data_IF_615427155521
#
_entry.id   IF_615427155521
#
_cell.length_a   1.000
_cell.length_b   1.000
_cell.length_c   1.000
_cell.angle_alpha   90.00
_cell.angle_beta   90.00
_cell.angle_gamma   90.00
#
_symmetry.space_group_name_H-M   'P 1'
#
loop_
_entity.id
_entity.type
_entity.pdbx_description
1 polymer ?
#
# COMPACT_ATOMS: atom_id res chain seq x y z
N UNK A 1 -6.93 16.90 -8.68
CA UNK A 1 -5.68 17.68 -9.93
C UNK A 1 -6.71 17.94 -11.11
N UNK A 2 -7.16 17.26 -12.06
CA UNK A 2 -8.01 17.50 -13.10
C UNK A 2 -9.24 18.49 -12.76
N UNK A 3 -9.76 18.64 -12.14
CA UNK A 3 -10.84 19.54 -11.73
C UNK A 3 -10.22 21.21 -11.55
N UNK A 4 -8.86 21.12 -10.43
CA UNK A 4 -8.51 22.15 -10.36
C UNK A 4 -7.95 22.68 -11.66
N UNK A 5 -7.06 22.03 -12.76
CA UNK A 5 -6.51 22.50 -13.91
C UNK A 5 -7.39 23.21 -14.94
N UNK A 6 -8.97 22.45 -14.91
CA UNK A 6 -10.37 22.98 -15.29
C UNK A 6 -10.20 24.74 -15.04
N UNK A 7 -10.42 24.01 -13.49
CA UNK A 7 -10.62 26.14 -13.30
C UNK A 7 -9.85 27.06 -13.38
N UNK A 8 -8.69 26.46 -13.27
CA UNK A 8 -6.73 27.56 -13.50
C UNK A 8 -7.50 27.86 -15.16
N UNK A 9 -7.90 27.23 -15.97
CA UNK A 9 -8.03 27.59 -17.07
C UNK A 9 -8.82 28.33 -18.01
N UNK A 10 -10.17 28.12 -17.02
CA UNK A 10 -11.38 28.77 -16.92
C UNK A 10 -11.10 30.06 -16.24
N UNK A 11 -10.56 30.03 -15.52
CA UNK A 11 -10.55 31.65 -15.25
C UNK A 11 -9.54 32.44 -15.58
N UNK A 12 -8.42 31.69 -16.57
CA UNK A 12 -7.73 32.57 -17.29
C UNK A 12 -8.26 33.00 -18.61
N UNK A 13 -9.34 32.45 -18.92
CA UNK A 13 -10.38 32.91 -19.90
C UNK A 13 -11.73 33.61 -19.77
N UNK A 14 -11.82 34.26 -18.49
CA UNK A 14 -12.64 35.14 -17.45
C UNK A 14 -14.00 34.23 -16.91
N UNK A 15 -13.81 33.04 -16.71
CA UNK A 15 -14.58 32.52 -16.02
C UNK A 15 -14.92 32.84 -14.69
N UNK A 16 -15.74 33.28 -14.47
CA UNK A 16 -15.81 33.80 -12.56
C UNK A 16 -16.99 33.04 -11.92
N UNK A 17 -16.97 33.01 -10.87
CA UNK A 17 -17.21 31.78 -9.94
C UNK A 17 -17.72 32.65 -8.69
N UNK A 18 -19.27 32.02 -7.46
CA UNK A 18 -19.03 32.52 -6.75
C UNK A 18 -18.10 32.73 -5.72
N UNK A 19 -18.13 34.46 -4.76
CA UNK A 19 -16.67 34.74 -4.08
C UNK A 19 -16.87 33.88 -3.03
N UNK A 20 -17.80 33.26 -2.09
CA UNK A 20 -17.94 32.48 -0.88
C UNK A 20 -18.47 30.81 -1.13
N UNK A 21 -17.72 30.33 -2.23
CA UNK A 21 -18.11 28.88 -2.61
C UNK A 21 -17.63 27.89 -1.59
N UNK A 22 -16.54 28.08 -0.59
CA UNK A 22 -16.26 27.63 -0.03
C UNK A 22 -16.16 27.89 1.69
N UNK A 23 -16.88 29.03 1.95
CA UNK A 23 -17.43 29.31 3.01
C UNK A 23 -18.28 30.08 3.12
N UNK A 24 -19.46 30.42 2.19
CA UNK A 24 -20.59 31.17 2.43
C UNK A 24 -21.79 29.62 3.08
N UNK A 25 -23.04 30.04 3.36
CA UNK A 25 -23.83 29.46 3.77
C UNK A 25 -24.51 28.15 2.97
N UNK A 26 -24.37 28.96 1.49
CA UNK A 26 -24.43 27.77 0.55
C UNK A 26 -23.26 27.04 -0.21
N UNK A 27 -21.95 27.01 0.61
CA UNK A 27 -21.24 26.78 0.01
C UNK A 27 -20.83 25.14 -0.44
N UNK A 28 -19.70 24.82 -0.95
CA UNK A 28 -19.24 23.52 -1.26
C UNK A 28 -19.61 22.71 0.40
N UNK A 29 -18.47 23.49 1.01
CA UNK A 29 -18.55 22.54 2.40
C UNK A 29 -20.03 22.79 3.01
N UNK A 30 -21.08 23.45 3.05
CA UNK A 30 -22.32 23.13 3.76
C UNK A 30 -22.83 22.22 3.04
N UNK A 31 -22.56 22.29 1.83
CA UNK A 31 -23.41 20.79 1.26
C UNK A 31 -22.83 19.47 0.91
N UNK A 32 -21.43 19.42 1.14
CA UNK A 32 -20.67 18.08 1.58
C UNK A 32 -20.80 17.90 2.66
N UNK A 33 -20.06 18.69 3.61
CA UNK A 33 -19.39 17.89 5.01
C UNK A 33 -20.70 18.10 5.91
N UNK A 34 -21.68 18.96 6.30
CA UNK A 34 -22.07 19.22 6.75
C UNK A 34 -22.19 19.82 8.12
N UNK A 35 -20.70 20.04 7.90
CA UNK A 35 -20.27 20.38 8.95
C UNK A 35 -19.20 21.79 8.76
N UNK A 36 -18.92 22.77 10.14
CA UNK A 36 -17.92 23.41 9.90
C UNK A 36 -16.73 23.00 9.70
N UNK A 37 -15.31 23.71 8.49
CA UNK A 37 -14.14 23.17 8.60
C UNK A 37 -13.41 23.99 9.78
N UNK A 38 -13.02 22.95 10.97
CA UNK A 38 -12.28 22.40 12.27
C UNK A 38 -11.30 22.72 11.02
N UNK A 39 -10.39 23.46 11.42
CA UNK A 39 -9.11 23.65 10.73
C UNK A 39 -8.21 24.75 10.17
N UNK A 40 -7.74 25.78 10.61
CA UNK A 40 -6.75 26.56 10.11
C UNK A 40 -5.95 25.37 9.05
N UNK A 41 -5.87 26.41 7.70
CA UNK A 41 -5.37 26.36 6.44
C UNK A 41 -3.37 26.05 6.97
N UNK A 42 -3.58 24.71 6.39
CA UNK A 42 -2.14 24.27 6.76
C UNK A 42 -0.80 25.46 7.20
N UNK A 43 -0.21 25.66 7.99
CA UNK A 43 0.62 27.07 7.77
C UNK A 43 1.77 26.21 6.31
N UNK A 44 2.28 24.92 6.43
CA UNK A 44 3.37 24.36 5.94
C UNK A 44 2.67 23.80 4.54
N UNK A 45 3.98 24.09 3.68
CA UNK A 45 3.40 23.17 2.07
C UNK A 45 3.07 22.19 2.28
N UNK A 46 2.13 21.59 1.85
CA UNK A 46 1.45 19.80 2.01
C UNK A 46 2.71 19.41 1.28
N UNK A 47 3.15 20.00 0.06
CA UNK A 47 4.30 18.96 -0.96
C UNK A 47 5.29 18.20 0.33
N UNK A 48 5.84 19.26 1.09
CA UNK A 48 6.70 18.76 2.00
C UNK A 48 6.41 17.33 2.90
N UNK A 49 5.10 17.14 2.40
CA UNK A 49 4.67 16.39 3.45
C UNK A 49 4.37 14.93 2.65
N UNK A 50 4.53 14.74 1.44
CA UNK A 50 4.57 13.91 0.15
C UNK A 50 5.68 13.09 0.34
N UNK A 51 5.13 11.55 0.54
CA UNK A 51 6.57 10.43 0.49
C UNK A 51 6.06 9.63 -0.83
N UNK A 52 7.12 9.46 -0.87
CA UNK A 52 7.21 8.37 -1.93
C UNK A 52 6.81 7.03 -1.65
N UNK A 53 6.57 5.79 -2.16
CA UNK A 53 6.75 4.58 -2.74
C UNK A 53 7.93 3.74 -2.72
N UNK A 54 8.82 3.16 -2.44
CA UNK A 54 9.98 2.45 -2.35
C UNK A 54 9.28 0.90 -3.66
N UNK A 55 7.96 0.34 -3.51
CA UNK A 55 7.40 -0.20 -4.13
C UNK A 55 6.57 0.04 -4.84
N UNK A 56 6.07 -0.74 -6.00
CA UNK A 56 4.48 -0.50 -6.71
C UNK A 56 4.09 -1.62 -6.42
N UNK A 57 3.44 -1.29 -4.95
CA UNK A 57 2.18 -1.77 -4.13
C UNK A 57 1.46 -1.22 -3.00
N UNK A 58 0.79 -1.72 -2.83
CA UNK A 58 0.08 -1.34 -1.50
C UNK A 58 1.17 -0.66 -0.01
N UNK A 59 1.46 0.36 0.21
CA UNK A 59 2.16 0.56 1.53
C UNK A 59 1.69 -0.29 2.45
N UNK A 60 1.03 -0.58 2.76
CA UNK A 60 0.69 -1.93 3.36
C UNK A 60 1.27 -3.02 3.71
N UNK A 61 2.10 -3.93 2.37
CA UNK A 61 3.31 -4.58 2.39
C UNK A 61 4.51 -4.28 2.27
N UNK A 62 4.38 -2.82 2.78
CA UNK A 62 5.88 -2.53 2.19
C UNK A 62 7.21 -2.93 3.47
N UNK A 63 6.40 -2.55 4.52
CA UNK A 63 7.16 -3.20 5.75
C UNK A 63 7.72 -4.92 5.82
N UNK A 64 6.75 -5.56 5.72
CA UNK A 64 6.95 -7.04 5.28
C UNK A 64 7.93 -7.36 4.41
N UNK A 65 8.08 -7.01 3.24
CA UNK A 65 8.72 -6.94 1.89
C UNK A 65 10.51 -6.56 2.53
N UNK A 66 10.02 -5.14 2.78
CA UNK A 66 11.78 -4.81 3.21
C UNK A 66 12.51 -5.47 4.01
N UNK A 67 11.62 -6.36 5.66
CA UNK A 67 12.11 -7.22 6.42
C UNK A 67 12.81 -8.15 5.61
N UNK A 68 11.68 -8.49 4.64
CA UNK A 68 12.45 -9.83 3.83
C UNK A 68 13.48 -9.86 3.07
N UNK A 69 13.63 -8.74 2.22
CA UNK A 69 14.47 -8.20 1.62
C UNK A 69 15.53 -8.12 2.20
N UNK A 70 15.36 -7.68 3.47
CA UNK A 70 17.44 -7.91 4.28
C UNK A 70 17.41 -9.07 4.89
N UNK A 71 16.63 -9.99 4.79
CA UNK A 71 16.36 -11.30 5.47
C UNK A 71 17.49 -11.98 3.96
N UNK A 72 16.70 -11.99 3.13
CA UNK A 72 17.58 -12.48 1.97
C UNK A 72 19.29 -11.80 1.73
N UNK A 73 19.35 -10.85 1.42
CA UNK A 73 20.74 -10.10 1.47
C UNK A 73 21.74 -10.31 2.71
N UNK A 74 21.53 -10.55 3.81
CA UNK A 74 22.28 -10.91 4.95
C UNK A 74 22.19 -12.55 4.60
N UNK A 75 21.39 -13.40 4.95
CA UNK A 75 21.41 -15.03 4.54
C UNK A 75 20.33 -15.15 3.36
N UNK A 76 21.32 -15.18 1.88
CA UNK A 76 20.62 -15.57 0.63
C UNK A 76 19.92 -17.69 1.00
N UNK A 77 19.10 -17.45 0.57
CA UNK A 77 18.21 -18.81 0.44
C UNK A 77 17.50 -19.43 -0.95
N UNK A 78 17.81 -20.16 -1.52
CA UNK A 78 16.86 -20.92 -2.51
C UNK A 78 14.89 -20.85 -2.23
N UNK A 79 14.02 -20.50 -3.08
CA UNK A 79 12.72 -20.40 -3.39
C UNK A 79 12.15 -22.14 -2.91
N UNK A 80 13.05 -23.04 -3.33
CA UNK A 80 13.02 -24.63 -2.90
C UNK A 80 13.48 -24.75 -1.58
N UNK A 81 14.03 -24.23 -0.80
CA UNK A 81 14.43 -24.14 0.76
C UNK A 81 13.39 -23.88 1.22
N UNK A 82 12.50 -23.16 1.09
CA UNK A 82 11.41 -22.59 1.70
C UNK A 82 10.74 -23.70 2.01
N UNK A 83 10.01 -23.48 3.33
CA UNK A 83 9.27 -24.67 3.98
C UNK A 83 7.94 -24.00 4.48
N UNK A 84 7.92 -23.14 5.40
CA UNK A 84 6.69 -21.08 5.39
C UNK A 84 7.61 -19.99 5.28
N UNK A 85 6.99 -19.05 5.59
CA UNK A 85 7.13 -18.03 5.54
C UNK A 85 5.90 -17.29 6.53
N UNK A 86 6.31 -16.83 7.98
CA UNK A 86 5.58 -16.32 8.63
C UNK A 86 5.37 -14.64 8.81
N UNK A 87 4.70 -13.69 8.60
CA UNK A 87 4.38 -12.22 8.44
C UNK A 87 3.57 -11.97 9.68
N UNK A 88 4.32 -11.14 10.77
CA UNK A 88 3.60 -10.71 11.60
C UNK A 88 3.44 -9.43 11.12
N UNK A 89 2.31 -8.43 11.10
CA UNK A 89 1.86 -7.77 10.66
C UNK A 89 0.78 -6.83 11.57
N UNK A 90 0.70 -5.36 11.60
CA UNK A 90 -0.09 -4.51 12.14
C UNK A 90 -2.31 -5.04 11.67
N UNK A 91 -2.29 -4.78 12.42
CA UNK A 91 -4.35 -4.78 12.38
C UNK A 91 -4.89 -4.05 10.81
N UNK A 92 -4.64 -3.57 10.56
CA UNK A 92 -5.09 -3.26 8.99
C UNK A 92 -4.38 -3.83 7.85
N UNK A 93 -3.24 -4.10 8.14
CA UNK A 93 -2.43 -4.99 7.07
C UNK A 93 -3.16 -6.23 6.95
N UNK A 94 -3.08 -7.15 8.32
CA UNK A 94 -3.52 -8.12 8.33
C UNK A 94 -5.40 -8.34 7.80
N UNK A 95 -5.79 -7.17 8.18
CA UNK A 95 -7.64 -7.06 7.89
C UNK A 95 -7.08 -7.63 6.06
N UNK A 96 -6.61 -6.65 5.35
CA UNK A 96 -6.36 -6.77 3.76
C UNK A 96 -6.08 -7.45 3.68
N UNK A 97 -5.45 -8.63 4.34
CA UNK A 97 -5.21 -9.91 3.87
C UNK A 97 -5.33 -10.99 4.32
N UNK A 98 -6.00 -10.85 5.11
CA UNK A 98 -7.42 -12.53 5.94
C UNK A 98 -8.76 -12.39 5.12
N UNK A 99 -8.43 -13.87 5.07
CA UNK A 99 -9.77 -14.16 3.69
C UNK A 99 -9.21 -14.28 2.49
N UNK A 100 -8.46 -13.14 1.85
CA UNK A 100 -7.84 -12.96 0.44
C UNK A 100 -7.68 -14.31 -0.26
N UNK A 101 -7.55 -15.05 -1.10
CA UNK A 101 -7.08 -15.93 -2.20
C UNK A 101 -6.34 -15.20 -2.80
N UNK A 102 -5.63 -16.06 -3.89
CA UNK A 102 -4.60 -15.64 -5.50
C UNK A 102 -5.42 -14.40 -5.86
N UNK A 103 -4.75 -13.31 -6.33
CA UNK A 103 -5.31 -12.24 -7.06
C UNK A 103 -5.60 -12.61 -8.13
N UNK A 104 -6.66 -11.48 -8.51
CA UNK A 104 -7.44 -12.33 -9.72
C UNK A 104 -7.01 -10.86 -10.71
N UNK A 105 -6.73 -9.97 -10.50
CA UNK A 105 -6.42 -8.70 -11.33
C UNK A 105 -4.89 -8.28 -10.23
N UNK A 106 -4.57 -6.81 -11.13
CA UNK A 106 -3.58 -6.61 -10.58
C UNK A 106 -3.67 -5.21 -9.24
N UNK A 107 -4.75 -4.37 -9.39
CA UNK A 107 -5.24 -4.07 -7.96
C UNK A 107 -5.30 -4.91 -6.77
N UNK A 108 -5.61 -6.06 -7.15
CA UNK A 108 -5.71 -7.48 -5.60
C UNK A 108 -4.22 -7.93 -5.73
N UNK A 109 -3.67 -7.67 -6.87
CA UNK A 109 -2.08 -8.38 -6.59
C UNK A 109 -0.99 -7.26 -5.94
N UNK A 110 -1.67 -6.09 -6.00
CA UNK A 110 -1.04 -4.92 -5.46
C UNK A 110 -1.11 -4.71 -4.00
N UNK A 111 -2.31 -5.41 -3.42
CA UNK A 111 -2.67 -5.12 -2.04
C UNK A 111 -2.36 -6.55 -1.49
N UNK A 112 -2.29 -7.51 -2.17
CA UNK A 112 -1.81 -9.09 -1.53
C UNK A 112 -0.95 -9.77 -1.03
N UNK A 113 -0.26 -9.46 0.05
CA UNK A 113 0.82 -9.37 1.20
C UNK A 113 1.40 -10.78 0.26
N UNK A 114 0.83 -12.08 0.94
CA UNK A 114 1.45 -13.38 0.38
C UNK A 114 2.08 -13.13 -1.15
N UNK A 115 1.35 -12.73 -2.17
CA UNK A 115 1.81 -12.33 -3.29
C UNK A 115 3.16 -11.19 -3.52
N UNK A 116 3.31 -10.68 -2.71
CA UNK A 116 4.28 -9.33 -2.71
C UNK A 116 5.39 -9.89 -2.08
N UNK A 117 5.34 -11.27 -0.72
CA UNK A 117 6.49 -11.93 -0.21
C UNK A 117 6.71 -12.86 -1.18
N UNK A 118 5.63 -13.71 -1.60
CA UNK A 118 6.22 -14.83 -2.88
C UNK A 118 7.20 -13.95 -4.14
N UNK A 119 6.36 -12.79 -4.38
CA UNK A 119 7.65 -12.58 -5.57
C UNK A 119 9.11 -11.57 -4.77
N UNK A 120 8.75 -11.33 -3.57
CA UNK A 120 10.50 -10.86 -3.12
C UNK A 120 11.18 -11.96 -3.22
N UNK A 121 11.05 -13.15 -2.61
CA UNK A 121 11.82 -14.47 -2.60
C UNK A 121 12.55 -14.94 -4.07
N UNK A 122 11.23 -14.97 -4.87
CA UNK A 122 11.69 -15.15 -6.02
C UNK A 122 12.53 -14.41 -6.99
N UNK A 123 12.21 -13.32 -7.23
CA UNK A 123 12.93 -11.81 -7.75
C UNK A 123 14.11 -11.32 -6.60
N UNK A 124 14.37 -11.45 -5.19
CA UNK A 124 15.15 -10.79 -4.95
C UNK A 124 14.87 -9.42 -4.77
N UNK A 125 14.10 -9.31 -5.23
CA UNK A 125 13.28 -7.48 -5.36
C UNK A 125 12.17 -7.44 -5.14
N UNK A 126 11.12 -6.73 -5.77
CA UNK A 126 9.55 -6.35 -5.77
C UNK A 126 9.39 -5.55 -6.87
N UNK A 127 9.78 -5.87 -8.16
CA UNK A 127 9.90 -5.58 -9.58
C UNK A 127 8.51 -4.90 -9.82
N UNK A 128 8.39 -3.76 -10.55
CA UNK A 128 6.60 -3.52 -10.85
C UNK A 128 5.70 -4.40 -12.22
N UNK A 129 6.49 -4.72 -13.12
CA UNK A 129 6.14 -6.03 -14.04
C UNK A 129 5.67 -7.01 -13.48
N UNK A 130 6.26 -7.65 -12.17
CA UNK A 130 5.15 -8.66 -11.54
C UNK A 130 4.00 -8.55 -11.24
N UNK A 131 3.41 -7.58 -11.33
CA UNK A 131 2.18 -7.01 -10.92
C UNK A 131 1.04 -6.80 -12.49
N UNK A 132 2.06 -7.27 -13.78
CA UNK A 132 1.17 -7.27 -14.39
C UNK A 132 0.59 -8.31 -15.16
N UNK A 133 -0.93 -8.08 -15.38
CA UNK A 133 -1.97 -8.94 -15.40
C UNK A 133 -1.56 -10.26 -16.22
N UNK A 134 -0.46 -10.09 -17.82
CA UNK A 134 -0.27 -11.43 -17.45
C UNK A 134 0.88 -12.73 -16.70
N UNK A 135 1.71 -11.93 -15.85
CA UNK A 135 2.57 -12.20 -14.87
C UNK A 135 1.49 -13.14 -13.78
N UNK A 136 0.28 -12.51 -12.95
CA UNK A 136 -0.67 -12.91 -12.47
C UNK A 136 -0.98 -13.71 -12.96
N UNK A 137 -1.85 -13.75 -14.10
CA UNK A 137 -2.86 -15.10 -14.43
C UNK A 137 -1.62 -16.58 -15.09
N UNK A 138 -0.24 -16.29 -15.16
CA UNK A 138 0.29 -17.18 -15.41
C UNK A 138 0.53 -17.97 -14.14
N UNK A 139 0.75 -17.37 -12.81
CA UNK A 139 1.23 -18.04 -11.75
C UNK A 139 2.48 -17.94 -12.05
N UNK A 140 3.20 -17.19 -12.93
CA UNK A 140 4.99 -17.39 -12.58
C UNK A 140 5.49 -17.16 -10.98
N UNK A 141 4.54 -16.54 -10.35
CA UNK A 141 5.15 -15.94 -8.34
C UNK A 141 4.50 -16.84 -7.74
N UNK A 142 3.52 -17.66 -7.72
CA UNK A 142 2.60 -18.21 -6.73
C UNK A 142 3.25 -19.21 -5.96
N UNK A 143 4.21 -19.67 -6.47
CA UNK A 143 4.36 -21.40 -6.06
C UNK A 143 4.97 -20.82 -4.44
N UNK A 144 5.05 -19.86 -3.63
CA UNK A 144 4.82 -19.83 -2.38
C UNK A 144 3.64 -19.21 -1.71
N UNK A 145 2.98 -18.48 -2.47
CA UNK A 145 1.74 -18.05 -1.88
C UNK A 145 1.23 -18.80 -0.84
N UNK A 146 1.06 -19.23 -1.11
CA UNK A 146 0.44 -20.92 -0.04
C UNK A 146 1.04 -21.68 1.42
N UNK A 147 2.40 -21.44 1.16
CA UNK A 147 3.49 -20.81 2.08
C UNK A 147 3.66 -19.47 3.23
N UNK A 148 3.21 -18.86 2.85
CA UNK A 148 2.98 -17.85 3.29
C UNK A 148 1.78 -17.29 4.68
N UNK A 149 2.18 -17.39 5.93
CA UNK A 149 0.80 -17.13 6.72
C UNK A 149 0.96 -15.91 7.13
N UNK A 150 0.06 -14.97 7.73
CA UNK A 150 -0.02 -13.60 7.78
C UNK A 150 -0.67 -13.46 9.09
N UNK A 151 0.12 -12.99 10.22
CA UNK A 151 -0.43 -13.19 11.37
C UNK A 151 -0.68 -11.13 12.25
N UNK A 152 -1.80 -11.47 13.04
CA UNK A 152 -2.15 -10.47 13.44
C UNK A 152 -1.04 -9.84 14.48
N UNK A 153 -0.53 -8.72 14.57
CA UNK A 153 0.70 -7.83 15.96
C UNK A 153 -0.02 -6.79 15.99
N UNK A 154 -0.47 -6.31 16.97
CA UNK A 154 -1.24 -5.10 17.76
C UNK A 154 0.03 -4.52 18.22
N UNK A 155 0.82 -4.93 18.45
CA UNK A 155 1.94 -3.69 18.87
C UNK A 155 2.46 -3.25 17.94
N UNK A 156 2.35 -3.56 16.52
CA UNK A 156 3.01 -3.20 15.09
C UNK A 156 2.45 -2.06 14.63
N UNK A 157 1.42 -1.19 15.08
CA UNK A 157 0.66 -0.36 14.07
C UNK A 157 -0.47 -0.24 15.09
N UNK A 158 -1.30 0.83 14.74
CA UNK A 158 -2.88 1.21 14.75
C UNK A 158 -3.47 1.55 13.31
N UNK A 159 -4.88 1.24 13.75
CA UNK A 159 -5.85 2.54 12.48
C UNK A 159 -5.31 3.34 12.02
N UNK A 160 -4.35 4.75 12.77
CA UNK A 160 -4.13 5.84 12.41
C UNK A 160 -2.66 5.52 11.51
N UNK A 161 -2.04 4.72 11.11
CA UNK A 161 -1.40 4.37 9.79
C UNK A 161 -0.03 5.08 10.13
N UNK A 162 0.13 5.84 11.27
CA UNK A 162 0.90 6.65 11.74
C UNK A 162 2.41 5.63 12.12
N UNK A 163 2.35 4.30 12.81
CA UNK A 163 3.48 3.85 12.46
C UNK A 163 2.97 2.25 11.37
N UNK A 164 3.72 1.83 11.09
CA UNK A 164 3.52 0.55 10.00
C UNK A 164 4.68 -0.47 10.39
N UNK A 165 4.94 -1.35 10.93
CA UNK A 165 5.61 -2.29 11.58
C UNK A 165 5.18 -3.97 10.82
N UNK A 166 6.53 -4.71 10.67
CA UNK A 166 6.26 -6.35 10.41
C UNK A 166 7.42 -7.04 10.56
N UNK A 167 7.34 -8.03 11.76
CA UNK A 167 8.33 -9.25 11.41
C UNK A 167 7.86 -10.47 10.22
N UNK A 168 8.89 -10.83 9.80
CA UNK A 168 9.06 -11.76 8.90
C UNK A 168 9.95 -12.98 9.37
N UNK A 169 9.76 -14.26 9.55
CA UNK A 169 10.17 -15.27 10.05
C UNK A 169 10.30 -16.20 8.57
N UNK A 170 11.42 -16.58 8.13
CA UNK A 170 11.40 -17.49 6.80
C UNK A 170 12.35 -19.11 7.85
N UNK A 171 10.79 -19.78 7.42
CA UNK A 171 11.56 -21.25 8.02
C UNK A 171 11.81 -21.99 6.67
N UNK A 172 13.30 -21.81 6.72
CA UNK A 172 13.95 -23.47 5.55
C UNK A 172 13.64 -24.95 5.94
N UNK A 173 13.99 -25.67 4.90
CA UNK A 173 13.52 -27.37 5.00
C UNK A 173 14.67 -27.95 5.91
N UNK A 174 15.76 -26.84 5.92
CA UNK A 174 16.82 -27.77 6.81
C UNK A 174 17.09 -27.17 8.48
N UNK A 175 15.97 -26.80 8.84
CA UNK A 175 16.25 -26.09 9.94
C UNK A 175 16.72 -25.00 9.73
#
# INVERSE_FOLDING_TARGET
>A
CYLGMIAVNGAKRGMSGPEAILDGEKSLKSIYSGAEPDGEIAKDFLIEKISFKEFSACASVHPAVSALLQIIEQRPFSVNDVKKIIVETYPYSYQLNSGVRMPLNVSSARLYLPYAISVGVICKALPPDAFLLENIKSGKYSSLVDKVEVLNHVEYGDSSFSIRGAIVTVVLKNG
#
